data_IF_749293859947
#
_entry.id   IF_749293859947
#
_cell.length_a   1.000
_cell.length_b   1.000
_cell.length_c   1.000
_cell.angle_alpha   90.00
_cell.angle_beta   90.00
_cell.angle_gamma   90.00
#
_symmetry.space_group_name_H-M   'P 1'
#
loop_
_entity.id
_entity.type
_entity.pdbx_description
1 polymer ?
#
# COMPACT_ATOMS: atom_id res chain seq x y z
N UNK A 1 -31.10 4.98 5.72
CA UNK A 1 -30.14 5.33 6.42
C UNK A 1 -28.96 4.05 6.82
N UNK A 2 -29.66 2.74 7.30
CA UNK A 2 -28.72 2.10 7.59
C UNK A 2 -28.04 1.43 6.67
N UNK A 3 -28.27 0.91 5.22
CA UNK A 3 -27.40 0.64 4.59
C UNK A 3 -26.01 1.21 3.92
N UNK A 4 -26.19 2.58 3.46
CA UNK A 4 -25.14 3.53 3.65
C UNK A 4 -24.39 3.44 4.43
N UNK A 5 -24.97 3.57 6.11
CA UNK A 5 -23.38 3.54 7.25
C UNK A 5 -23.08 1.91 7.41
N UNK A 6 -23.72 0.71 7.15
CA UNK A 6 -22.91 -0.69 6.54
C UNK A 6 -22.26 -0.52 6.08
N UNK A 7 -22.15 0.10 4.65
CA UNK A 7 -20.90 -0.15 3.41
C UNK A 7 -19.92 0.90 3.85
N UNK A 8 -20.22 2.27 4.81
CA UNK A 8 -19.07 2.57 5.03
C UNK A 8 -18.04 2.03 6.16
N UNK A 9 -18.77 1.02 6.73
CA UNK A 9 -18.09 0.22 8.04
C UNK A 9 -17.32 -0.82 7.14
N UNK A 10 -18.04 -1.48 6.21
CA UNK A 10 -16.76 -2.06 5.40
C UNK A 10 -15.68 -1.62 5.08
N UNK A 11 -15.42 -0.26 5.01
CA UNK A 11 -14.32 0.55 4.04
C UNK A 11 -13.22 0.61 5.36
N UNK A 12 -13.95 1.23 6.91
CA UNK A 12 -12.71 1.13 7.90
C UNK A 12 -12.11 -0.28 8.44
N UNK A 13 -13.49 -0.97 8.20
CA UNK A 13 -12.74 -2.50 8.54
C UNK A 13 -11.46 -2.28 7.69
N UNK A 14 -11.44 -2.50 6.57
CA UNK A 14 -10.77 -3.11 5.27
C UNK A 14 -9.47 -2.37 5.56
N UNK A 15 -9.61 -0.93 5.20
CA UNK A 15 -8.57 0.17 5.19
C UNK A 15 -7.26 -0.42 6.51
N UNK A 16 -8.46 -0.14 8.27
CA UNK A 16 -7.44 -0.62 9.13
C UNK A 16 -6.78 -2.06 8.84
N UNK A 17 -7.51 -3.26 8.78
CA UNK A 17 -6.68 -4.58 8.48
C UNK A 17 -5.46 -3.84 7.54
N UNK A 18 -5.77 -3.35 6.33
CA UNK A 18 -4.94 -3.54 5.77
C UNK A 18 -3.18 -2.47 6.21
N UNK A 19 -3.78 -1.28 6.39
CA UNK A 19 -2.38 -0.36 6.65
C UNK A 19 -1.78 -0.54 8.06
N UNK A 20 -2.62 -1.29 9.02
CA UNK A 20 -2.20 -2.25 10.10
C UNK A 20 -0.41 -2.94 9.89
N UNK A 21 -0.93 -3.87 8.99
CA UNK A 21 0.30 -4.71 8.36
C UNK A 21 1.01 -4.23 7.77
N UNK A 22 0.89 -2.92 7.60
CA UNK A 22 2.16 -1.80 6.74
C UNK A 22 2.83 -0.87 7.93
N UNK A 23 2.36 -1.12 8.90
CA UNK A 23 2.85 -0.53 10.22
C UNK A 23 2.33 1.12 10.32
N UNK A 24 1.29 1.54 9.14
CA UNK A 24 0.27 2.64 9.91
C UNK A 24 -0.45 2.60 11.24
N UNK A 25 -0.65 3.51 11.83
CA UNK A 25 -1.71 4.19 12.78
C UNK A 25 -2.72 4.97 12.67
N UNK A 26 -4.14 4.68 13.32
CA UNK A 26 -4.66 5.27 12.80
C UNK A 26 -4.78 6.68 14.10
N UNK A 27 -5.23 8.16 13.83
CA UNK A 27 -4.68 8.65 14.74
C UNK A 27 -6.54 9.97 14.74
N UNK A 28 -6.74 10.25 16.23
CA UNK A 28 -7.65 11.10 16.39
C UNK A 28 -8.81 10.18 16.67
N UNK A 29 -10.17 11.13 16.36
CA UNK A 29 -11.64 10.03 16.15
C UNK A 29 -11.72 10.09 14.78
N UNK A 30 -12.69 8.97 14.45
CA UNK A 30 -13.20 8.80 13.02
C UNK A 30 -14.45 9.42 12.97
N UNK A 31 -14.63 9.70 11.41
CA UNK A 31 -15.88 10.45 10.79
C UNK A 31 -16.43 11.75 11.21
N UNK A 32 -14.80 12.58 11.36
CA UNK A 32 -15.37 14.00 11.74
C UNK A 32 -15.13 15.11 10.87
N UNK A 33 -16.31 15.59 10.83
CA UNK A 33 -16.44 16.97 10.18
C UNK A 33 -15.69 18.05 10.57
N UNK A 34 -14.43 19.02 10.28
CA UNK A 34 -13.73 19.99 10.82
C UNK A 34 -13.85 21.32 10.01
N UNK A 35 -13.91 22.44 10.59
CA UNK A 35 -14.35 24.10 10.42
C UNK A 35 -13.18 23.86 8.40
N UNK A 36 -13.77 24.66 7.38
CA UNK A 36 -13.08 25.27 6.60
C UNK A 36 -12.34 26.42 6.64
N UNK A 37 -11.21 26.68 6.85
CA UNK A 37 -10.48 27.88 7.29
C UNK A 37 -10.51 28.38 5.79
N UNK A 38 -10.69 28.23 4.85
CA UNK A 38 -10.78 28.97 3.47
C UNK A 38 -11.87 28.68 2.94
N UNK A 39 -13.69 29.56 3.66
CA UNK A 39 -14.42 29.13 2.95
C UNK A 39 -14.83 30.06 1.81
N UNK A 40 -14.43 31.06 1.76
CA UNK A 40 -14.87 31.89 0.84
C UNK A 40 -14.42 30.76 -0.78
N UNK A 41 -12.94 30.29 -0.32
CA UNK A 41 -12.12 29.90 -1.77
C UNK A 41 -12.69 28.62 -1.70
N UNK A 42 -13.25 27.56 -0.88
CA UNK A 42 -13.64 26.24 -1.14
C UNK A 42 -15.28 26.22 -0.99
N UNK A 43 -16.00 27.17 -1.04
CA UNK A 43 -17.50 27.25 -1.11
C UNK A 43 -18.07 26.18 -0.23
N UNK A 44 -17.08 25.99 0.97
CA UNK A 44 -17.66 24.93 1.94
C UNK A 44 -17.67 25.07 3.47
N UNK A 45 -18.42 24.66 4.51
CA UNK A 45 -18.07 25.68 5.64
C UNK A 45 -17.15 24.37 6.32
N UNK A 46 -16.86 23.16 6.19
CA UNK A 46 -16.35 22.12 6.28
C UNK A 46 -16.02 20.90 5.37
N UNK A 47 -14.56 20.39 6.42
CA UNK A 47 -14.00 19.14 5.33
C UNK A 47 -14.40 18.13 6.46
N UNK A 48 -14.46 16.86 5.86
CA UNK A 48 -14.85 15.36 5.99
C UNK A 48 -13.50 14.93 6.46
N UNK A 49 -12.82 14.02 7.73
CA UNK A 49 -11.81 12.83 8.08
C UNK A 49 -12.10 11.95 8.20
N UNK A 50 -12.73 10.80 7.44
CA UNK A 50 -13.30 9.29 7.57
C UNK A 50 -12.08 8.80 8.56
N UNK A 51 -10.91 8.94 8.41
CA UNK A 51 -9.67 8.59 9.07
C UNK A 51 -8.57 9.06 8.90
N UNK A 52 -7.69 9.26 9.84
CA UNK A 52 -6.29 9.87 9.60
C UNK A 52 -5.36 8.96 9.78
N UNK A 53 -4.72 8.30 9.12
CA UNK A 53 -3.38 7.46 9.18
C UNK A 53 -2.19 8.19 9.51
N UNK A 54 -1.08 7.40 9.98
CA UNK A 54 0.16 7.95 10.60
C UNK A 54 1.10 6.97 10.24
N UNK A 55 2.37 7.53 9.53
CA UNK A 55 3.64 6.47 9.75
C UNK A 55 4.56 7.35 9.49
N UNK A 56 5.60 7.02 9.79
CA UNK A 56 6.90 7.87 9.60
C UNK A 56 7.49 7.29 8.31
N UNK A 57 7.97 8.82 7.94
CA UNK A 57 9.02 8.88 6.73
C UNK A 57 10.47 7.63 6.78
N UNK A 58 10.73 6.84 5.55
CA UNK A 58 12.09 6.16 6.02
C UNK A 58 13.47 6.88 5.71
N UNK A 59 12.73 8.05 5.00
CA UNK A 59 14.47 9.10 4.34
C UNK A 59 14.45 10.58 4.98
N UNK A 60 13.26 10.85 6.26
CA UNK A 60 13.19 12.37 6.36
C UNK A 60 12.68 11.94 7.99
N UNK A 61 13.22 12.77 9.09
CA UNK A 61 12.87 12.48 10.53
C UNK A 61 11.20 13.51 10.71
N UNK A 62 10.47 13.11 9.79
CA UNK A 62 9.24 13.49 9.83
C UNK A 62 8.07 12.43 9.50
N UNK A 63 7.01 12.62 10.37
CA UNK A 63 5.25 11.78 10.24
C UNK A 63 4.73 12.31 8.94
N UNK A 64 4.28 11.14 8.09
CA UNK A 64 3.41 11.26 6.93
C UNK A 64 1.80 11.20 7.78
N UNK A 65 0.82 12.36 7.58
CA UNK A 65 -0.52 12.36 8.02
C UNK A 65 -1.39 12.38 6.86
N UNK A 66 -2.01 11.09 6.87
CA UNK A 66 -2.82 10.51 5.75
C UNK A 66 -4.12 10.85 5.39
N UNK A 67 -4.54 12.50 5.47
CA UNK A 67 -5.98 12.41 5.62
C UNK A 67 -6.80 11.77 4.90
N UNK A 68 -7.45 10.73 4.73
CA UNK A 68 -8.06 9.52 4.11
C UNK A 68 -9.96 9.84 4.09
N UNK A 69 -10.05 9.82 2.71
CA UNK A 69 -11.40 10.22 2.38
C UNK A 69 -11.97 8.16 1.69
N UNK A 70 -12.33 7.75 2.81
CA UNK A 70 -13.27 6.28 2.21
C UNK A 70 -14.28 6.25 1.55
N UNK A 71 -14.14 5.36 0.27
CA UNK A 71 -15.64 5.36 -0.78
C UNK A 71 -15.73 3.89 -0.95
N UNK A 72 -17.06 3.59 -0.49
CA UNK A 72 -17.41 2.21 -0.98
C UNK A 72 -18.51 2.15 -1.90
N UNK A 73 -18.82 1.35 -2.75
CA UNK A 73 -19.54 1.23 -3.88
C UNK A 73 -19.68 -0.55 -4.34
N UNK A 74 -20.63 0.18 -5.22
CA UNK A 74 -20.98 -1.38 -5.78
C UNK A 74 -20.61 -1.35 -7.53
N UNK A 75 -20.22 -2.38 -8.20
CA UNK A 75 -19.79 -2.43 -9.77
C UNK A 75 -20.68 -1.82 -10.26
N UNK A 76 -20.74 -0.78 -11.28
CA UNK A 76 -20.96 -0.26 -12.08
C UNK A 76 -21.67 1.22 -11.75
N UNK A 77 -21.93 1.69 -10.24
CA UNK A 77 -22.16 2.66 -9.51
C UNK A 77 -21.63 3.78 -8.96
N UNK A 78 -20.12 3.92 -9.94
CA UNK A 78 -19.24 4.86 -9.08
C UNK A 78 -19.35 5.54 -11.23
N UNK A 79 -19.37 7.12 -10.87
CA UNK A 79 -19.04 7.56 -11.55
C UNK A 79 -17.85 8.21 -12.12
N UNK A 80 -17.39 9.24 -12.80
CA UNK A 80 -16.61 9.97 -12.98
C UNK A 80 -16.43 10.82 -12.68
N UNK A 81 -17.82 12.07 -12.07
CA UNK A 81 -18.14 13.18 -11.66
C UNK A 81 -18.03 12.90 -9.87
N UNK A 82 -18.22 11.77 -9.84
CA UNK A 82 -18.18 10.85 -8.50
C UNK A 82 -16.55 10.99 -7.90
N UNK A 83 -15.41 10.31 -8.78
CA UNK A 83 -14.02 10.45 -8.03
C UNK A 83 -13.38 11.78 -8.74
N UNK A 84 -14.21 12.45 -9.62
CA UNK A 84 -13.29 14.21 -9.49
C UNK A 84 -13.98 14.72 -8.33
N UNK A 85 -15.38 14.97 -8.00
CA UNK A 85 -15.76 15.38 -6.93
C UNK A 85 -14.75 15.02 -5.50
N UNK A 86 -14.79 13.97 -5.42
CA UNK A 86 -14.09 13.30 -4.29
C UNK A 86 -12.39 13.64 -4.14
N UNK A 87 -11.91 13.84 -5.31
CA UNK A 87 -10.57 14.04 -5.26
C UNK A 87 -10.47 15.55 -5.02
N UNK A 88 -11.19 16.51 -5.53
CA UNK A 88 -11.27 18.34 -5.59
C UNK A 88 -12.01 17.90 -3.69
N UNK A 89 -12.65 17.88 -3.25
CA UNK A 89 -13.20 17.79 -1.69
C UNK A 89 -11.71 17.07 -0.95
N UNK A 90 -10.94 16.79 -1.41
CA UNK A 90 -10.09 16.09 -0.26
C UNK A 90 -8.55 16.69 -0.65
N UNK A 91 -8.85 17.83 -1.80
CA UNK A 91 -7.55 18.40 -2.03
C UNK A 91 -7.81 19.89 -1.37
N UNK A 92 -8.90 20.37 -1.58
CA UNK A 92 -9.69 21.58 -0.64
C UNK A 92 -8.91 21.18 0.99
N UNK A 93 -9.49 19.73 1.34
CA UNK A 93 -9.63 19.17 2.74
C UNK A 93 -7.66 19.36 3.18
N UNK A 94 -7.22 19.13 2.36
CA UNK A 94 -5.15 18.73 2.58
C UNK A 94 -4.56 20.43 2.54
N UNK A 95 -5.35 21.14 2.13
CA UNK A 95 -4.80 22.38 1.55
C UNK A 95 -5.61 23.12 3.26
N UNK A 96 -6.80 23.26 3.47
CA UNK A 96 -7.02 23.44 5.05
C UNK A 96 -6.25 22.52 6.47
N UNK A 97 -6.15 21.52 5.75
CA UNK A 97 -5.51 20.43 7.20
C UNK A 97 -4.01 20.85 7.48
N UNK A 98 -3.28 21.71 6.64
CA UNK A 98 -1.81 22.29 6.78
C UNK A 98 -2.05 23.54 8.01
N UNK A 99 -3.04 23.81 7.38
CA UNK A 99 -2.86 25.55 8.79
C UNK A 99 -3.73 25.12 10.00
N UNK A 100 -5.20 24.20 9.69
CA UNK A 100 -6.28 24.45 10.79
C UNK A 100 -5.31 23.84 11.86
N UNK A 101 -5.86 24.83 12.95
CA UNK A 101 -5.57 24.43 14.61
C UNK A 101 -6.80 23.77 14.69
N UNK A 102 -7.88 23.53 14.59
CA UNK A 102 -9.03 22.28 15.20
C UNK A 102 -8.30 20.71 14.23
N UNK A 103 -7.42 20.77 12.99
CA UNK A 103 -7.37 19.59 11.87
C UNK A 103 -6.11 19.45 13.17
N UNK A 104 -5.24 20.14 13.40
CA UNK A 104 -4.01 19.83 14.22
C UNK A 104 -4.03 19.50 15.45
N UNK A 105 -4.93 19.71 16.16
CA UNK A 105 -5.60 19.27 17.64
C UNK A 105 -6.25 17.76 17.82
N UNK A 106 -6.92 17.25 16.84
CA UNK A 106 -7.57 16.43 16.83
C UNK A 106 -6.14 15.48 16.06
N UNK A 107 -5.52 15.39 15.29
CA UNK A 107 -4.84 14.95 14.13
C UNK A 107 -3.41 14.85 14.60
N UNK A 108 -2.27 16.42 14.20
CA UNK A 108 -1.57 15.90 14.11
C UNK A 108 -0.13 15.93 15.53
N UNK A 109 0.69 14.81 14.96
CA UNK A 109 1.68 14.54 16.16
C UNK A 109 2.68 15.50 16.49
N UNK A 110 2.86 15.45 17.46
CA UNK A 110 4.35 16.31 18.47
C UNK A 110 5.18 16.59 17.34
N UNK A 111 5.50 15.46 16.58
CA UNK A 111 7.10 15.74 15.86
C UNK A 111 6.29 16.04 14.47
N UNK A 112 7.42 16.74 13.80
CA UNK A 112 7.19 17.39 12.53
C UNK A 112 6.45 16.41 11.55
N UNK A 113 5.53 16.77 10.74
CA UNK A 113 4.83 16.30 10.09
C UNK A 113 4.31 16.80 8.48
N UNK A 114 3.76 15.92 7.84
CA UNK A 114 3.56 16.36 6.26
C UNK A 114 1.87 16.06 6.06
N UNK A 115 1.30 16.97 5.80
CA UNK A 115 -0.17 16.50 5.08
C UNK A 115 -0.16 15.63 3.99
N UNK A 116 -0.87 14.76 3.56
CA UNK A 116 -1.20 13.61 2.06
C UNK A 116 -2.45 13.58 2.30
N UNK A 117 -3.13 13.73 1.14
CA UNK A 117 -4.55 12.79 0.83
C UNK A 117 -4.19 11.25 0.42
N UNK A 118 -5.27 10.56 0.89
CA UNK A 118 -5.70 9.30 0.10
C UNK A 118 -6.91 9.11 -0.19
N UNK A 119 -7.45 8.97 -1.63
CA UNK A 119 -8.92 8.77 -1.58
C UNK A 119 -8.99 6.93 -1.82
N UNK A 120 -9.74 6.40 -0.94
CA UNK A 120 -9.52 5.03 -0.85
C UNK A 120 -11.38 4.44 -1.52
N UNK A 121 -11.34 3.65 -2.54
CA UNK A 121 -11.48 3.30 -3.22
C UNK A 121 -12.47 2.08 -3.50
N UNK A 122 -13.49 1.12 -2.28
CA UNK A 122 -13.42 -0.41 -2.26
C UNK A 122 -14.74 -0.34 -3.17
N UNK A 123 -14.58 -1.76 -3.64
CA UNK A 123 -15.51 -2.32 -4.48
C UNK A 123 -16.12 -3.19 -3.53
N UNK A 124 -17.50 -3.26 -2.93
CA UNK A 124 -18.11 -3.93 -1.82
C UNK A 124 -18.53 -5.11 -2.09
N UNK A 125 -19.20 -5.59 -3.46
CA UNK A 125 -19.71 -6.40 -4.36
C UNK A 125 -18.99 -7.34 -4.57
N UNK A 126 -17.70 -7.39 -4.67
CA UNK A 126 -17.01 -8.56 -5.56
C UNK A 126 -16.62 -8.19 -7.10
N UNK A 127 -17.60 -7.08 -7.46
CA UNK A 127 -17.64 -6.93 -9.02
C UNK A 127 -16.62 -6.13 -9.44
N UNK A 128 -15.26 -6.86 -10.16
CA UNK A 128 -14.73 -6.17 -10.34
C UNK A 128 -14.26 -5.40 -11.86
N UNK A 129 -13.93 -3.87 -11.43
CA UNK A 129 -14.06 -3.57 -12.79
C UNK A 129 -13.40 -2.62 -13.83
N UNK A 130 -13.31 -3.50 -14.22
CA UNK A 130 -12.14 -3.73 -15.45
C UNK A 130 -11.64 -1.74 -16.33
N UNK A 131 -12.93 -1.41 -15.91
CA UNK A 131 -13.54 -0.20 -16.59
C UNK A 131 -12.99 1.61 -15.48
N UNK A 132 -12.77 0.64 -14.63
CA UNK A 132 -12.33 1.82 -13.31
C UNK A 132 -10.80 2.70 -13.83
N UNK A 133 -10.01 1.67 -13.89
CA UNK A 133 -8.60 2.58 -14.54
C UNK A 133 -8.73 3.53 -15.97
N UNK A 134 -9.86 3.24 -16.58
CA UNK A 134 -10.04 4.47 -17.49
C UNK A 134 -11.26 5.49 -17.06
N UNK A 135 -12.24 5.38 -16.25
CA UNK A 135 -13.00 6.34 -15.49
C UNK A 135 -12.46 7.17 -14.50
N UNK A 136 -10.90 6.60 -13.61
CA UNK A 136 -9.93 7.41 -13.07
C UNK A 136 -9.23 8.35 -14.16
N UNK A 137 -8.18 7.78 -14.84
CA UNK A 137 -7.75 8.39 -15.96
C UNK A 137 -8.84 9.48 -16.82
N UNK A 138 -9.76 9.71 -17.25
CA UNK A 138 -10.94 10.30 -17.45
C UNK A 138 -10.95 11.93 -16.52
N UNK A 139 -11.54 10.80 -15.07
CA UNK A 139 -11.35 12.46 -13.90
C UNK A 139 -9.88 12.77 -13.56
N UNK A 140 -9.10 12.40 -13.61
CA UNK A 140 -7.30 12.89 -13.31
C UNK A 140 -7.48 14.02 -14.04
N UNK A 141 -7.86 14.00 -15.56
CA UNK A 141 -7.56 15.25 -16.55
C UNK A 141 -8.45 16.33 -16.70
N UNK A 142 -9.41 16.25 -15.34
CA UNK A 142 -10.51 17.34 -14.99
C UNK A 142 -10.04 18.24 -13.75
N UNK A 143 -9.13 17.13 -13.05
CA UNK A 143 -8.92 17.96 -11.74
C UNK A 143 -8.17 18.89 -11.41
N UNK A 144 -7.68 19.79 -10.77
CA UNK A 144 -6.60 20.59 -10.86
C UNK A 144 -6.45 20.66 -9.47
N UNK A 145 -5.38 20.36 -9.03
CA UNK A 145 -4.70 19.61 -7.54
C UNK A 145 -4.21 20.73 -7.24
N UNK A 146 -4.12 21.78 -5.79
CA UNK A 146 -3.37 22.94 -5.14
C UNK A 146 -1.80 22.29 -5.40
N UNK A 147 -1.15 23.85 -5.77
CA UNK A 147 0.33 23.42 -5.59
C UNK A 147 0.90 22.74 -4.42
N UNK A 148 1.77 21.79 -4.50
CA UNK A 148 1.90 21.20 -3.23
C UNK A 148 1.54 20.29 -2.17
N UNK A 149 0.24 20.51 -3.06
CA UNK A 149 -0.60 19.29 -2.19
C UNK A 149 0.01 17.63 -2.86
N UNK A 150 -0.17 16.84 -2.45
CA UNK A 150 -0.12 15.48 -3.06
C UNK A 150 -0.99 14.47 -2.12
N UNK A 151 -2.30 13.86 -3.47
CA UNK A 151 -3.41 12.79 -3.08
C UNK A 151 -2.56 11.53 -4.07
N UNK A 152 -2.80 10.19 -3.62
CA UNK A 152 -2.97 9.06 -3.85
C UNK A 152 -4.53 8.43 -3.81
N UNK A 153 -4.27 7.59 -4.81
CA UNK A 153 -5.62 7.52 -5.04
C UNK A 153 -5.52 5.73 -5.06
N UNK A 154 -6.25 4.83 -4.03
CA UNK A 154 -6.18 3.00 -3.92
C UNK A 154 -7.42 3.01 -4.80
N UNK A 155 -7.03 2.15 -6.20
CA UNK A 155 -8.54 1.94 -6.72
C UNK A 155 -9.16 0.67 -5.98
N UNK A 156 -9.99 -0.13 -6.55
CA UNK A 156 -10.45 -1.55 -6.34
C UNK A 156 -9.39 -2.69 -6.03
N UNK A 157 -8.83 -2.23 -7.25
CA UNK A 157 -7.41 -3.26 -7.97
C UNK A 157 -6.25 -3.33 -6.90
N UNK A 158 -6.06 -2.04 -6.48
CA UNK A 158 -5.19 -2.04 -5.59
C UNK A 158 -5.74 -2.50 -4.15
N UNK A 159 -6.85 -2.13 -3.65
CA UNK A 159 -7.70 -2.83 -2.37
C UNK A 159 -6.82 -3.80 -2.46
N UNK A 160 -7.31 -4.81 -3.80
CA UNK A 160 -7.90 -6.00 -3.68
C UNK A 160 -6.50 -6.71 -3.61
N UNK A 161 -5.58 -6.37 -4.39
CA UNK A 161 -3.58 -6.40 -4.47
C UNK A 161 -2.86 -6.76 -2.87
N UNK A 162 -3.15 -5.34 -2.31
CA UNK A 162 -3.05 -5.36 -0.88
C UNK A 162 -3.40 -6.17 0.35
N UNK A 163 -5.15 -6.01 -0.03
CA UNK A 163 -5.67 -7.29 1.03
C UNK A 163 -4.94 -8.85 0.98
N UNK A 164 -4.77 -9.36 -0.55
CA UNK A 164 -3.96 -10.46 -0.83
C UNK A 164 -2.51 -10.39 -0.60
N UNK A 165 -2.01 -9.28 -0.40
CA UNK A 165 -0.42 -9.29 0.68
C UNK A 165 -0.54 -8.94 1.92
N UNK A 166 -1.42 -8.80 2.31
CA UNK A 166 -1.50 -8.85 3.74
C UNK A 166 -2.30 -9.71 4.37
N UNK A 167 -3.13 -10.56 3.57
CA UNK A 167 -3.72 -11.93 4.02
C UNK A 167 -2.46 -12.93 3.67
N UNK A 168 -1.55 -12.99 2.74
CA UNK A 168 -0.54 -13.98 2.61
C UNK A 168 0.67 -13.54 3.33
N UNK A 169 1.09 -12.08 4.19
CA UNK A 169 1.80 -11.94 4.92
C UNK A 169 1.21 -12.74 6.81
N UNK A 170 -0.03 -12.72 6.88
CA UNK A 170 -0.81 -13.13 8.19
C UNK A 170 -0.39 -14.65 8.01
N UNK A 171 -0.72 -15.83 6.69
CA UNK A 171 -0.67 -16.60 6.39
C UNK A 171 0.99 -17.32 6.76
N UNK A 172 1.82 -17.00 6.43
CA UNK A 172 3.22 -17.14 6.53
C UNK A 172 3.49 -16.81 7.98
N UNK A 173 2.97 -15.82 8.83
CA UNK A 173 3.26 -15.84 9.98
C UNK A 173 3.10 -17.33 10.42
N UNK A 174 1.69 -18.13 9.90
CA UNK A 174 0.97 -19.21 10.82
C UNK A 174 2.08 -20.45 10.35
N UNK A 175 2.63 -20.09 8.63
CA UNK A 175 2.71 -21.42 8.49
C UNK A 175 3.95 -22.12 8.92
N UNK A 176 4.30 -24.03 8.81
CA UNK A 176 5.00 -24.33 9.12
C UNK A 176 6.37 -24.82 8.52
N UNK A 177 6.24 -24.59 6.90
CA UNK A 177 7.01 -24.61 6.40
C UNK A 177 8.45 -23.75 6.20
N UNK A 178 9.05 -23.96 5.17
CA UNK A 178 10.29 -23.10 4.97
C UNK A 178 9.80 -21.50 4.23
N UNK A 179 8.62 -21.61 4.19
CA UNK A 179 8.37 -20.17 4.17
C UNK A 179 7.73 -19.36 5.08
N UNK A 180 8.22 -19.94 6.42
CA UNK A 180 7.68 -19.02 7.46
C UNK A 180 8.30 -17.70 7.45
N UNK A 181 7.81 -16.72 7.91
CA UNK A 181 8.44 -15.58 8.59
C UNK A 181 8.05 -14.99 9.89
N UNK A 182 8.96 -14.36 10.65
CA UNK A 182 8.69 -13.94 12.06
C UNK A 182 7.34 -12.92 11.66
N UNK A 183 7.41 -12.92 13.46
CA UNK A 183 6.33 -11.89 13.86
C UNK A 183 6.60 -10.42 13.18
N UNK A 184 5.68 -9.52 13.40
CA UNK A 184 5.31 -8.30 13.00
C UNK A 184 6.66 -7.43 13.49
N UNK A 185 7.50 -7.52 14.36
CA UNK A 185 8.22 -6.40 15.29
C UNK A 185 9.49 -7.00 14.38
N UNK A 186 9.98 -8.23 13.94
CA UNK A 186 11.21 -8.58 13.14
C UNK A 186 10.65 -8.54 11.73
N UNK A 187 9.61 -7.56 11.57
CA UNK A 187 9.69 -7.32 9.87
C UNK A 187 9.45 -6.01 9.52
N UNK A 188 10.53 -5.45 8.54
CA UNK A 188 9.82 -3.85 7.98
C UNK A 188 10.05 -4.06 6.22
N UNK A 189 9.65 -2.80 6.16
CA UNK A 189 9.38 -2.07 4.86
C UNK A 189 11.25 -1.94 4.15
N UNK A 190 11.55 -2.92 2.95
CA UNK A 190 13.00 -2.40 2.67
C UNK A 190 12.85 -1.08 1.69
N UNK A 191 13.82 -0.29 1.52
CA UNK A 191 14.06 1.16 0.95
C UNK A 191 15.43 1.14 0.78
N UNK A 192 16.34 1.45 -0.22
CA UNK A 192 17.09 1.40 -1.17
C UNK A 192 17.87 2.71 -0.69
N UNK A 193 19.66 2.79 -0.17
CA UNK A 193 20.24 3.82 0.28
C UNK A 193 20.90 3.79 -0.70
N UNK A 194 21.33 5.67 -1.08
CA UNK A 194 22.06 6.08 -2.16
C UNK A 194 23.27 6.95 -1.32
N UNK A 195 24.25 7.48 -2.07
CA UNK A 195 25.23 8.79 -1.62
C UNK A 195 24.14 9.93 -0.92
N UNK A 196 23.14 10.23 -2.03
CA UNK A 196 21.62 11.07 -1.83
C UNK A 196 21.25 11.31 -1.24
N UNK A 197 20.37 9.62 -0.51
CA UNK A 197 19.24 8.80 0.07
C UNK A 197 20.05 8.21 1.50
N UNK A 198 19.89 8.84 2.55
CA UNK A 198 20.26 7.87 4.25
C UNK A 198 18.73 7.70 4.63
N UNK A 199 18.85 6.86 5.68
CA UNK A 199 17.61 6.36 6.64
C UNK A 199 17.66 7.84 7.46
N UNK A 200 16.93 8.01 7.39
CA UNK A 200 16.37 8.76 8.61
C UNK A 200 15.52 8.12 10.28
N UNK A 201 15.84 6.96 9.94
CA UNK A 201 15.47 6.13 11.37
C UNK A 201 16.16 5.03 10.83
N UNK A 202 15.96 3.63 11.90
CA UNK A 202 16.42 2.36 11.49
C UNK A 202 15.42 1.10 10.68
N UNK A 203 16.17 0.50 9.95
CA UNK A 203 16.02 -0.60 8.79
C UNK A 203 14.83 -0.94 9.64
N UNK A 204 14.83 -1.62 11.10
CA UNK A 204 13.55 -2.12 11.52
C UNK A 204 12.23 -1.35 11.70
N UNK A 205 12.02 -0.12 11.75
CA UNK A 205 11.10 0.62 11.61
C UNK A 205 10.47 1.18 10.52
N UNK A 206 10.87 0.85 9.42
CA UNK A 206 10.67 1.32 8.48
C UNK A 206 8.81 0.92 7.73
N UNK A 207 7.75 1.57 8.07
CA UNK A 207 6.92 1.24 7.02
C UNK A 207 6.77 0.95 5.78
N UNK A 208 5.72 0.39 5.22
CA UNK A 208 5.38 1.07 3.49
C UNK A 208 4.67 2.07 3.36
N UNK A 209 5.29 3.22 2.59
CA UNK A 209 5.34 4.56 2.53
C UNK A 209 3.69 4.31 1.43
N UNK A 210 2.87 4.74 1.08
CA UNK A 210 2.54 5.37 0.38
C UNK A 210 3.06 5.52 -1.64
N UNK A 211 4.16 5.86 -1.76
CA UNK A 211 4.81 5.73 -2.92
C UNK A 211 5.39 4.33 -3.20
N UNK A 212 5.61 3.73 -1.96
CA UNK A 212 5.89 1.91 -1.72
C UNK A 212 4.53 1.37 -2.21
N UNK A 213 3.19 1.59 -1.53
CA UNK A 213 2.68 0.83 -1.90
C UNK A 213 1.29 0.72 -3.29
N UNK A 214 1.79 2.35 -4.13
CA UNK A 214 1.56 2.43 -5.48
C UNK A 214 2.55 1.72 -6.10
N UNK A 215 3.72 1.44 -5.73
CA UNK A 215 4.74 1.10 -6.44
C UNK A 215 4.76 -0.05 -7.07
N UNK A 216 5.73 -0.49 -8.25
CA UNK A 216 5.71 -1.84 -8.69
C UNK A 216 6.12 -3.05 -7.95
N UNK A 217 6.09 -3.11 -7.00
CA UNK A 217 6.47 -4.06 -6.28
C UNK A 217 6.27 -3.72 -4.25
N UNK A 218 6.26 -4.34 -3.52
CA UNK A 218 6.74 -4.21 -2.04
C UNK A 218 7.22 -5.45 -1.56
N UNK A 219 9.03 -4.74 -1.10
CA UNK A 219 9.71 -5.80 -0.52
C UNK A 219 9.51 -5.22 1.15
N UNK A 220 9.41 -6.39 1.80
CA UNK A 220 9.13 -6.94 2.93
C UNK A 220 10.71 -7.56 3.35
N UNK A 221 11.28 -6.65 4.43
CA UNK A 221 12.49 -7.22 4.89
C UNK A 221 12.43 -7.88 6.12
N UNK A 222 12.47 -9.21 6.57
CA UNK A 222 12.52 -9.74 7.89
C UNK A 222 13.94 -10.66 8.41
N UNK A 223 14.02 -10.63 9.74
CA UNK A 223 15.09 -10.93 10.48
C UNK A 223 14.85 -12.96 10.56
N UNK A 224 15.96 -13.20 9.74
CA UNK A 224 15.32 -15.26 10.01
C UNK A 224 15.29 -15.57 11.26
N UNK A 225 14.46 -16.55 11.36
CA UNK A 225 14.10 -17.17 11.98
C UNK A 225 13.94 -15.98 14.06
N UNK A 226 13.38 -14.74 13.18
CA UNK A 226 13.16 -13.43 14.05
C UNK A 226 14.54 -13.35 14.71
N UNK A 227 15.52 -13.48 14.55
CA UNK A 227 16.73 -13.29 14.92
C UNK A 227 18.31 -12.25 14.44
N UNK A 228 18.25 -11.32 14.33
CA UNK A 228 19.10 -10.29 13.81
C UNK A 228 20.45 -10.83 13.37
N UNK A 229 20.76 -11.71 14.22
CA UNK A 229 22.00 -12.12 14.31
C UNK A 229 22.10 -12.66 13.19
N UNK A 230 21.09 -13.24 12.58
CA UNK A 230 21.35 -14.93 11.95
C UNK A 230 21.14 -14.12 10.07
N UNK A 231 20.78 -12.70 10.23
CA UNK A 231 20.93 -12.25 8.67
C UNK A 231 19.48 -11.70 8.76
N UNK A 232 18.75 -11.34 7.60
CA UNK A 232 17.54 -11.38 7.15
C UNK A 232 17.66 -11.75 5.40
N UNK A 233 16.16 -11.96 5.41
CA UNK A 233 15.47 -12.43 4.45
C UNK A 233 14.64 -10.94 3.76
N UNK A 234 14.02 -11.35 2.43
CA UNK A 234 13.03 -10.33 2.01
C UNK A 234 12.03 -11.40 1.09
N UNK A 235 10.68 -10.91 1.29
CA UNK A 235 9.58 -11.54 0.47
C UNK A 235 8.81 -10.09 -0.54
N UNK A 236 9.65 -10.23 -1.56
CA UNK A 236 8.83 -9.02 -2.46
C UNK A 236 7.46 -9.70 -2.92
N UNK A 237 6.66 -8.76 -3.26
CA UNK A 237 5.46 -8.84 -3.85
C UNK A 237 5.19 -8.25 -4.76
N UNK A 238 5.01 -8.59 -6.08
CA UNK A 238 5.26 -7.87 -7.22
C UNK A 238 3.56 -7.60 -8.07
N UNK A 239 3.16 -6.37 -8.19
CA UNK A 239 2.23 -5.49 -8.46
C UNK A 239 1.39 -6.21 -10.06
N UNK A 240 2.67 -6.84 -10.75
CA UNK A 240 2.53 -7.11 -12.22
C UNK A 240 2.65 -8.85 -12.31
N UNK A 241 1.90 -9.23 -13.31
CA UNK A 241 1.46 -10.60 -12.71
C UNK A 241 2.30 -11.70 -13.42
N UNK A 242 3.77 -10.95 -14.14
CA UNK A 242 4.47 -12.04 -14.27
C UNK A 242 4.40 -12.44 -15.88
N UNK A 243 3.90 -11.30 -16.93
CA UNK A 243 3.09 -12.06 -18.17
C UNK A 243 4.55 -12.15 -18.79
N UNK A 244 5.33 -10.95 -18.68
CA UNK A 244 6.78 -11.52 -19.72
C UNK A 244 7.88 -11.71 -18.77
N UNK A 245 9.23 -11.80 -19.38
CA UNK A 245 10.45 -11.89 -18.72
C UNK A 245 10.94 -10.80 -18.40
N UNK A 246 11.01 -9.38 -19.34
CA UNK A 246 10.97 -8.44 -18.96
C UNK A 246 11.18 -8.10 -17.37
N UNK A 247 9.39 -7.62 -16.82
CA UNK A 247 8.98 -7.61 -15.17
C UNK A 247 9.97 -8.30 -14.28
N UNK A 248 10.54 -10.02 -14.63
CA UNK A 248 11.67 -10.49 -13.85
C UNK A 248 12.75 -9.62 -14.06
N UNK A 249 12.83 -9.47 -15.37
CA UNK A 249 14.40 -8.78 -15.19
C UNK A 249 14.89 -7.53 -14.45
N UNK A 250 13.94 -7.11 -14.69
CA UNK A 250 13.81 -5.48 -13.89
C UNK A 250 13.86 -5.79 -12.78
N UNK A 251 13.01 -6.48 -11.96
CA UNK A 251 13.23 -7.06 -10.64
C UNK A 251 14.63 -7.31 -10.13
N UNK A 252 15.12 -8.40 -10.89
CA UNK A 252 16.78 -9.14 -10.61
C UNK A 252 17.15 -7.90 -10.69
N UNK A 253 17.14 -7.13 -11.82
CA UNK A 253 18.33 -5.94 -11.99
C UNK A 253 18.79 -5.02 -10.87
N UNK A 254 17.01 -4.50 -10.23
CA UNK A 254 17.17 -3.92 -8.75
C UNK A 254 17.80 -4.40 -7.59
N UNK A 255 17.28 -5.76 -7.88
CA UNK A 255 17.78 -6.56 -6.33
C UNK A 255 19.40 -6.81 -6.83
N UNK A 256 20.13 -7.30 -7.67
CA UNK A 256 21.65 -6.85 -7.75
C UNK A 256 21.71 -5.31 -7.69
N UNK A 257 21.20 -3.75 -8.08
CA UNK A 257 21.82 -2.72 -8.20
C UNK A 257 22.24 -2.43 -6.50
N UNK A 258 21.05 -2.91 -5.45
CA UNK A 258 21.11 -2.66 -3.98
C UNK A 258 21.56 -3.68 -3.55
N UNK A 259 22.11 -4.13 -4.07
CA UNK A 259 22.68 -5.84 -2.86
C UNK A 259 22.05 -6.66 -2.49
N UNK A 260 20.78 -6.57 -2.88
CA UNK A 260 19.94 -7.66 -2.05
C UNK A 260 20.22 -8.96 -2.43
N UNK A 261 20.43 -8.95 -3.41
CA UNK A 261 21.00 -10.62 -4.23
C UNK A 261 21.95 -11.17 -3.37
N UNK A 262 22.92 -10.37 -2.56
CA UNK A 262 23.81 -10.87 -1.83
C UNK A 262 24.26 -10.81 -0.60
N UNK A 263 23.31 -9.97 0.04
CA UNK A 263 22.82 -9.85 1.03
C UNK A 263 21.65 -10.50 1.71
N UNK A 264 21.10 -10.66 1.46
CA UNK A 264 19.52 -11.24 1.81
C UNK A 264 20.01 -13.12 1.88
N UNK A 265 19.75 -13.60 2.98
CA UNK A 265 19.99 -14.69 3.09
C UNK A 265 18.56 -16.06 2.50
N UNK A 266 17.54 -15.27 2.11
CA UNK A 266 16.41 -15.77 1.80
C UNK A 266 15.78 -14.78 0.72
N UNK A 267 15.47 -15.15 -0.47
CA UNK A 267 14.88 -14.41 -1.66
C UNK A 267 13.01 -15.10 -1.73
N UNK A 268 12.53 -14.43 -1.49
CA UNK A 268 10.87 -15.10 -2.00
C UNK A 268 9.77 -13.81 -3.16
N UNK A 269 9.81 -14.36 -3.98
CA UNK A 269 9.33 -13.50 -5.20
C UNK A 269 7.66 -14.13 -5.39
N UNK A 270 6.68 -13.26 -4.52
CA UNK A 270 4.87 -13.55 -4.53
C UNK A 270 4.01 -12.74 -5.29
N UNK A 271 3.72 -13.80 -5.92
CA UNK A 271 2.59 -12.86 -7.30
C UNK A 271 1.00 -13.27 -7.04
N UNK A 272 0.75 -11.89 -6.36
CA UNK A 272 -0.87 -12.02 -5.78
C UNK A 272 -1.63 -12.26 -7.07
N UNK A 273 -1.30 -11.53 -8.43
CA UNK A 273 -2.40 -11.80 -9.34
C UNK A 273 -1.42 -12.71 -10.45
N UNK A 274 -0.83 -13.93 -9.89
CA UNK A 274 -0.06 -14.25 -11.35
C UNK A 274 -0.63 -15.35 -12.67
N UNK A 275 0.58 -14.93 -13.83
CA UNK A 275 -0.17 -15.13 -14.85
C UNK A 275 -0.18 -17.00 -14.75
N UNK A 276 -1.02 -17.64 -15.47
CA UNK A 276 0.13 -18.56 -16.02
C UNK A 276 0.73 -19.46 -16.42
N UNK A 277 2.10 -18.24 -16.86
CA UNK A 277 2.89 -18.81 -17.45
C UNK A 277 4.38 -18.04 -16.77
N UNK A 278 3.95 -17.25 -15.63
CA UNK A 278 4.86 -16.82 -14.94
C UNK A 278 6.43 -17.20 -14.69
N UNK A 279 6.00 -18.47 -13.88
CA UNK A 279 6.95 -20.02 -14.09
C UNK A 279 7.71 -19.83 -14.61
N UNK A 280 7.49 -19.86 -16.38
CA UNK A 280 8.13 -20.24 -17.74
C UNK A 280 8.82 -18.47 -18.00
N UNK A 281 7.95 -17.32 -17.54
CA UNK A 281 8.92 -16.00 -17.55
C UNK A 281 9.85 -15.88 -16.72
N UNK A 282 9.68 -16.36 -15.78
CA UNK A 282 11.00 -16.17 -14.76
C UNK A 282 11.67 -16.95 -15.16
N UNK A 283 11.71 -18.27 -15.33
CA UNK A 283 12.91 -19.42 -15.93
C UNK A 283 13.90 -18.43 -16.91
N UNK A 284 12.94 -17.95 -17.81
CA UNK A 284 13.82 -17.00 -18.96
C UNK A 284 14.18 -16.15 -18.68
N UNK A 285 14.05 -15.69 -17.24
CA UNK A 285 14.80 -14.24 -16.97
C UNK A 285 15.62 -14.61 -16.46
N UNK A 286 15.39 -15.88 -15.53
CA UNK A 286 17.33 -16.36 -15.21
C UNK A 286 18.11 -16.55 -15.95
N UNK A 287 17.46 -17.66 -16.67
CA UNK A 287 18.57 -18.10 -17.82
C UNK A 287 19.21 -16.74 -18.58
N UNK A 288 18.43 -16.13 -19.17
CA UNK A 288 19.14 -15.18 -19.91
C UNK A 288 20.16 -14.26 -19.26
N UNK A 289 19.79 -13.92 -17.95
CA UNK A 289 20.98 -13.03 -16.91
C UNK A 289 21.93 -13.89 -16.53
N UNK A 290 21.87 -15.08 -16.46
CA UNK A 290 22.92 -16.00 -16.03
C UNK A 290 23.62 -16.08 -17.28
N UNK A 291 23.60 -16.31 -18.63
CA UNK A 291 24.30 -16.23 -19.71
C UNK A 291 25.11 -15.15 -19.70
N UNK A 292 24.78 -13.75 -19.83
CA UNK A 292 25.48 -12.48 -19.50
C UNK A 292 26.46 -12.51 -18.65
N UNK A 293 26.16 -12.93 -17.73
CA UNK A 293 27.37 -12.67 -16.31
C UNK A 293 28.82 -13.89 -16.35
N UNK A 294 28.75 -14.95 -16.47
CA UNK A 294 29.42 -15.80 -16.70
C UNK A 294 30.01 -16.33 -15.79
N UNK A 295 29.48 -16.33 -14.26
CA UNK A 295 29.69 -16.29 -12.72
C UNK A 295 29.11 -17.42 -12.49
N UNK A 296 29.41 -18.54 -11.83
CA UNK A 296 29.07 -19.32 -11.32
C UNK A 296 28.17 -19.44 -10.02
N UNK A 297 29.03 -18.40 -9.12
CA UNK A 297 28.54 -18.18 -7.73
C UNK A 297 27.14 -16.93 -7.51
N UNK A 298 27.29 -16.23 -9.00
CA UNK A 298 25.98 -15.32 -8.88
C UNK A 298 25.23 -16.18 -9.66
N UNK A 299 25.18 -17.47 -10.27
CA UNK A 299 24.39 -18.17 -10.97
C UNK A 299 23.55 -18.83 -9.95
N UNK A 300 24.46 -19.65 -9.11
CA UNK A 300 23.46 -20.35 -7.86
C UNK A 300 22.65 -19.30 -6.71
N UNK A 301 23.05 -18.18 -6.69
CA UNK A 301 21.85 -16.83 -5.99
C UNK A 301 21.26 -16.35 -6.55
N UNK A 302 21.02 -16.34 -7.93
CA UNK A 302 19.71 -16.55 -8.78
C UNK A 302 19.16 -17.51 -8.80
N UNK A 303 19.66 -18.49 -9.13
CA UNK A 303 18.82 -19.86 -8.71
C UNK A 303 18.40 -20.18 -7.23
N UNK A 304 18.96 -19.23 -6.09
CA UNK A 304 17.92 -19.73 -5.23
C UNK A 304 17.12 -18.83 -4.59
N UNK A 305 16.25 -17.96 -5.51
CA UNK A 305 15.25 -17.09 -5.46
C UNK A 305 14.30 -18.18 -6.03
N UNK A 306 13.02 -18.00 -4.96
CA UNK A 306 11.48 -18.56 -4.78
C UNK A 306 11.03 -17.93 -5.39
N UNK A 307 9.83 -18.31 -6.24
CA UNK A 307 8.88 -18.08 -6.83
C UNK A 307 7.78 -18.62 -6.49
N UNK A 308 6.42 -17.69 -6.12
CA UNK A 308 5.40 -18.35 -5.13
C UNK A 308 4.27 -17.63 -6.10
N UNK A 309 3.53 -18.27 -6.49
CA UNK A 309 2.15 -17.68 -6.54
C UNK A 309 1.04 -17.68 -5.78
N UNK A 310 0.43 -16.71 -5.00
CA UNK A 310 -0.15 -16.23 -4.20
C UNK A 310 -1.86 -16.22 -4.61
N UNK A 311 -2.72 -17.01 -3.48
CA UNK A 311 -4.19 -17.30 -3.58
C UNK A 311 -4.62 -15.37 -3.84
N UNK A 312 -5.60 -15.38 -4.39
CA UNK A 312 -6.11 -13.77 -4.27
C UNK A 312 -7.28 -14.18 -3.37
N UNK A 313 -7.48 -13.12 -2.58
CA UNK A 313 -8.61 -13.01 -1.36
C UNK A 313 -9.22 -11.82 -1.59
N UNK A 314 -10.78 -12.42 -1.99
CA UNK A 314 -12.09 -11.69 -1.85
C UNK A 314 -12.22 -11.55 -0.36
N UNK A 315 -12.90 -10.42 -0.36
CA UNK A 315 -13.34 -9.94 0.79
C UNK A 315 -15.22 -10.05 0.79
N UNK A 316 -16.35 -10.96 1.33
CA UNK A 316 -17.50 -10.54 1.15
C UNK A 316 -18.05 -10.16 2.78
N UNK A 317 -18.91 -8.83 2.73
CA UNK A 317 -19.11 -8.99 4.22
C UNK A 317 -20.70 -9.42 4.27
N UNK A 318 -21.20 -9.88 5.43
CA UNK A 318 -22.80 -9.67 5.50
C UNK A 318 -23.11 -8.42 5.92
N UNK A 319 -23.93 -7.40 5.55
CA UNK A 319 -24.59 -6.32 6.00
C UNK A 319 -25.78 -6.53 7.04
N UNK A 320 -26.10 -7.95 7.68
CA UNK A 320 -26.44 -8.27 8.67
C UNK A 320 -25.80 -8.49 9.75
N UNK A 321 -24.55 -8.87 9.85
CA UNK A 321 -23.68 -9.22 11.11
C UNK A 321 -23.22 -7.79 11.18
N UNK A 322 -23.09 -6.64 10.00
CA UNK A 322 -22.44 -5.37 10.28
C UNK A 322 -23.54 -4.97 11.16
N UNK A 323 -24.61 -4.86 10.71
CA UNK A 323 -25.82 -3.91 11.19
C UNK A 323 -26.01 -4.46 12.71
N UNK A 324 -25.35 -5.67 13.29
CA UNK A 324 -25.66 -6.75 14.83
C UNK A 324 -24.26 -5.91 15.40
N UNK A 325 -23.19 -5.38 15.27
CA UNK A 325 -22.39 -4.86 15.53
C UNK A 325 -22.80 -3.55 16.59
N UNK A 326 -23.55 -2.94 16.69
CA UNK A 326 -24.05 -2.01 17.05
C UNK A 326 -25.28 -1.74 17.98
N UNK A 327 -25.95 -2.90 18.14
CA UNK A 327 -26.65 -2.85 19.30
C UNK A 327 -25.83 -3.12 20.95
#
# INVERSE_FOLDING_TARGET
MSETANIAIMAEDISSHIFKQFKWTTKGPMNVDWKCVCPQKHSKKTHPSDVVFHYIEPYRNSISCINTDLKSYKKGSITRDQICGAIQSLDMAIECAKVSGEWQTLYAPPENYEVFGLLFIYNHDGGYDLEFGQLLDKAMRRVNIAPKNKIFVLSPYDICYLKTVTNDIATLRGAEDCTKIPDSQNCSFYYPTTSRLKHAHAPVSHPATLEMLTGPWQIMRYNIDGDASKGFGISVYMRTPGNTKEEFIYLIDYLCTYQLLNESKKIMINLPNASPIANVMFENAVKDYISMRNDDFFAQKIKSISLRRITNIVTSYSTVEIGMRYE
#
